data_IF_053692515459
#
_entry.id   IF_053692515459
#
_cell.length_a   1.000
_cell.length_b   1.000
_cell.length_c   1.000
_cell.angle_alpha   90.00
_cell.angle_beta   90.00
_cell.angle_gamma   90.00
#
_symmetry.space_group_name_H-M   'P 1'
#
loop_
_entity.id
_entity.type
_entity.pdbx_description
1 polymer ?
#
# COMPACT_ATOMS: atom_id res chain seq x y z
N UNK A 1 0.35 -12.28 -8.92
CA UNK A 1 1.45 -11.00 -8.95
C UNK A 1 2.40 -12.04 -8.88
N UNK A 2 3.14 -12.80 -8.20
CA UNK A 2 4.27 -13.91 -8.17
C UNK A 2 4.42 -14.51 -9.48
N UNK A 3 3.39 -15.31 -10.57
CA UNK A 3 3.29 -15.66 -11.80
C UNK A 3 3.79 -14.66 -12.87
N UNK A 4 2.93 -13.74 -12.67
CA UNK A 4 3.56 -12.11 -13.36
C UNK A 4 5.00 -11.81 -13.16
N UNK A 5 5.35 -11.68 -12.32
CA UNK A 5 6.80 -11.69 -12.06
C UNK A 5 7.82 -12.45 -12.28
N UNK A 6 7.27 -14.26 -11.86
CA UNK A 6 7.90 -15.05 -12.70
C UNK A 6 8.21 -14.95 -14.36
N UNK A 7 6.82 -14.95 -15.09
CA UNK A 7 6.97 -14.89 -16.31
C UNK A 7 7.67 -13.80 -16.77
N UNK A 8 7.97 -12.40 -16.04
CA UNK A 8 8.87 -11.76 -16.66
C UNK A 8 10.51 -11.40 -16.56
N UNK A 9 10.39 -12.29 -15.14
CA UNK A 9 12.14 -12.92 -15.22
C UNK A 9 12.34 -13.95 -16.40
N UNK A 10 11.37 -14.78 -16.63
CA UNK A 10 11.53 -15.88 -18.18
C UNK A 10 11.63 -15.18 -19.02
N UNK A 11 10.91 -14.08 -19.48
CA UNK A 11 11.52 -12.96 -20.90
C UNK A 11 12.58 -12.41 -20.66
N UNK A 12 13.21 -12.15 -19.59
CA UNK A 12 14.77 -11.39 -19.61
C UNK A 12 15.61 -12.01 -20.97
N UNK A 13 16.31 -11.37 -21.10
CA UNK A 13 17.35 -11.59 -22.90
C UNK A 13 18.18 -11.90 -22.31
N UNK A 14 19.25 -13.00 -23.54
CA UNK A 14 19.95 -14.10 -22.79
C UNK A 14 21.13 -13.57 -22.70
N UNK A 15 21.95 -12.10 -23.28
CA UNK A 15 22.43 -11.54 -22.79
C UNK A 15 22.69 -11.07 -21.61
N UNK A 16 22.04 -11.01 -20.81
CA UNK A 16 22.01 -10.31 -19.46
C UNK A 16 22.11 -12.05 -18.58
N UNK A 17 21.68 -12.83 -18.72
CA UNK A 17 22.57 -14.06 -18.44
C UNK A 17 23.66 -14.53 -18.72
N UNK A 18 24.33 -14.30 -19.81
CA UNK A 18 25.36 -14.07 -20.27
C UNK A 18 26.57 -13.31 -19.53
N UNK A 19 26.09 -12.16 -19.50
CA UNK A 19 27.40 -11.24 -18.46
C UNK A 19 26.93 -11.36 -17.02
N UNK A 20 26.16 -11.99 -16.44
CA UNK A 20 26.28 -12.94 -15.42
C UNK A 20 26.51 -14.24 -14.86
N UNK A 21 27.74 -14.31 -16.30
CA UNK A 21 27.98 -16.06 -16.25
C UNK A 21 27.07 -17.01 -16.12
N UNK A 22 26.05 -17.34 -16.22
CA UNK A 22 24.74 -17.75 -16.16
C UNK A 22 24.33 -18.54 -17.48
N UNK A 23 23.89 -19.81 -17.56
CA UNK A 23 23.18 -20.32 -18.57
C UNK A 23 21.56 -19.84 -18.37
N UNK A 24 20.82 -19.30 -19.22
CA UNK A 24 19.11 -19.49 -19.12
C UNK A 24 18.86 -20.51 -19.04
N UNK A 25 18.25 -21.04 -17.72
CA UNK A 25 17.66 -22.39 -17.38
C UNK A 25 16.40 -21.96 -16.41
N UNK A 26 15.61 -22.74 -16.35
CA UNK A 26 14.84 -22.90 -14.97
C UNK A 26 15.13 -22.19 -13.82
N UNK A 27 16.16 -23.07 -13.30
CA UNK A 27 17.11 -22.86 -11.96
C UNK A 27 17.87 -21.29 -11.71
N UNK A 28 18.37 -20.86 -12.92
CA UNK A 28 19.01 -19.95 -12.88
C UNK A 28 17.90 -18.64 -12.99
N UNK A 29 16.61 -18.71 -13.44
CA UNK A 29 15.73 -17.82 -13.68
C UNK A 29 14.97 -18.07 -12.27
N UNK A 30 14.89 -18.71 -12.14
CA UNK A 30 14.23 -19.20 -10.27
C UNK A 30 15.22 -18.56 -9.32
N UNK A 31 16.52 -18.61 -9.10
CA UNK A 31 17.66 -17.86 -8.45
C UNK A 31 17.72 -16.53 -8.67
N UNK A 32 17.36 -15.78 -10.16
CA UNK A 32 17.38 -14.32 -10.23
C UNK A 32 15.84 -13.98 -9.74
N UNK A 33 14.72 -14.90 -9.68
CA UNK A 33 13.36 -13.93 -9.15
C UNK A 33 13.64 -14.01 -7.51
N UNK A 34 14.26 -15.06 -6.89
CA UNK A 34 14.42 -15.05 -5.48
C UNK A 34 15.27 -14.02 -5.19
N UNK A 35 16.12 -13.77 -5.73
CA UNK A 35 17.38 -12.53 -5.36
C UNK A 35 16.75 -11.31 -5.56
N UNK A 36 15.99 -10.68 -6.92
CA UNK A 36 15.60 -9.64 -7.11
C UNK A 36 14.19 -8.97 -6.73
N UNK A 37 13.24 -10.10 -6.30
CA UNK A 37 11.83 -10.09 -6.10
C UNK A 37 11.82 -9.28 -5.18
N UNK A 38 12.18 -9.04 -3.71
CA UNK A 38 12.57 -7.99 -2.50
C UNK A 38 12.94 -6.74 -3.36
N UNK A 39 13.24 -6.59 -4.29
CA UNK A 39 13.97 -5.35 -4.57
C UNK A 39 12.73 -4.65 -5.89
N UNK A 40 12.57 -5.49 -6.69
CA UNK A 40 10.74 -4.78 -7.29
C UNK A 40 9.94 -4.76 -6.77
N UNK A 41 9.47 -5.73 -5.26
CA UNK A 41 8.53 -5.82 -4.58
C UNK A 41 8.83 -4.07 -3.45
N UNK A 42 9.91 -3.51 -3.57
CA UNK A 42 10.01 -2.35 -2.65
C UNK A 42 9.56 -1.29 -3.64
N UNK A 43 10.41 -1.41 -4.72
CA UNK A 43 9.55 -0.01 -5.88
C UNK A 43 8.75 -0.19 -5.92
N UNK A 44 7.55 -1.46 -6.16
CA UNK A 44 6.33 -1.40 -6.32
C UNK A 44 5.17 -1.31 -5.47
N UNK A 45 5.77 -1.25 -4.52
CA UNK A 45 4.43 -1.30 -3.01
C UNK A 45 3.93 0.15 -2.98
N UNK A 46 5.24 1.26 -2.88
CA UNK A 46 4.28 2.61 -3.24
C UNK A 46 3.20 2.71 -3.60
N UNK A 47 3.54 2.46 -5.05
CA UNK A 47 2.70 1.97 -6.38
C UNK A 47 1.47 1.71 -6.21
N UNK A 48 1.25 0.49 -5.64
CA UNK A 48 0.08 -0.50 -5.03
C UNK A 48 -0.63 0.40 -3.63
N UNK A 49 -0.04 0.63 -3.15
CA UNK A 49 0.35 1.94 -1.90
C UNK A 49 -1.18 2.55 -2.58
N UNK A 50 -0.53 3.90 -3.53
CA UNK A 50 -1.08 4.66 -4.18
C UNK A 50 -2.44 4.62 -4.72
N UNK A 51 -2.40 3.19 -5.43
CA UNK A 51 -3.74 2.74 -5.81
C UNK A 51 -4.48 2.10 -4.73
N UNK A 52 -4.17 1.37 -3.81
CA UNK A 52 -5.14 1.19 -2.41
C UNK A 52 -5.95 2.66 -1.52
N UNK A 53 -5.07 3.58 -1.26
CA UNK A 53 -5.35 4.30 -1.07
C UNK A 53 -6.81 5.09 -2.04
N UNK A 54 -6.01 5.78 -3.15
CA UNK A 54 -6.95 6.21 -4.04
C UNK A 54 -8.58 5.47 -3.93
N UNK A 55 -8.55 4.09 -3.88
CA UNK A 55 -9.68 3.08 -4.09
C UNK A 55 -10.27 3.28 -2.67
N UNK A 56 -9.92 3.86 -1.51
CA UNK A 56 -10.35 3.44 0.12
C UNK A 56 -11.24 5.18 -0.25
N UNK A 57 -10.21 6.05 -0.74
CA UNK A 57 -10.81 7.37 -0.88
C UNK A 57 -11.99 7.19 -1.36
N UNK A 58 -12.58 6.69 -2.79
CA UNK A 58 -13.56 6.30 -3.37
C UNK A 58 -14.73 6.10 -2.79
N UNK A 59 -14.24 4.73 -2.03
CA UNK A 59 -15.26 4.20 -1.42
C UNK A 59 -15.91 4.99 -0.04
N UNK A 60 -15.12 5.60 0.76
CA UNK A 60 -15.43 6.95 1.62
C UNK A 60 -16.18 7.57 0.90
N UNK A 61 -15.64 8.45 0.05
CA UNK A 61 -16.98 9.72 -1.04
C UNK A 61 -17.72 8.34 -1.20
N UNK A 62 -18.14 7.69 -1.33
CA UNK A 62 -19.61 6.60 -1.68
C UNK A 62 -20.49 6.66 -0.61
N UNK A 63 -19.42 5.84 0.32
CA UNK A 63 -20.32 5.41 1.62
C UNK A 63 -21.24 6.82 2.19
N UNK A 64 -20.19 7.92 2.32
CA UNK A 64 -20.43 9.20 2.46
C UNK A 64 -22.13 9.58 2.01
N UNK A 65 -22.26 9.48 0.99
CA UNK A 65 -23.41 9.67 -0.31
C UNK A 65 -24.36 8.47 0.23
N UNK A 66 -23.92 7.35 0.05
CA UNK A 66 -25.04 6.64 0.73
C UNK A 66 -25.72 6.67 1.96
N UNK A 67 -24.85 7.28 2.78
CA UNK A 67 -25.73 7.32 4.34
C UNK A 67 -25.64 8.70 5.13
N UNK A 68 -24.03 9.09 6.22
CA UNK A 68 -23.86 10.39 6.15
C UNK A 68 -22.57 10.36 6.49
N UNK A 69 -22.34 11.87 6.59
CA UNK A 69 -20.24 12.13 6.66
C UNK A 69 -20.32 11.74 8.33
N UNK A 70 -21.02 11.83 8.92
CA UNK A 70 -20.75 11.53 10.31
C UNK A 70 -21.19 10.71 10.87
N UNK A 71 -22.03 9.80 10.20
CA UNK A 71 -21.99 8.43 10.48
C UNK A 71 -20.85 7.56 10.27
N UNK A 72 -20.22 8.00 9.18
CA UNK A 72 -19.63 7.04 8.35
C UNK A 72 -17.46 7.54 9.33
N UNK A 73 -17.80 9.05 9.47
CA UNK A 73 -16.69 9.38 10.29
C UNK A 73 -17.15 8.99 11.45
N UNK A 74 -17.89 8.65 12.49
CA UNK A 74 -17.83 8.10 13.88
C UNK A 74 -17.51 6.09 13.63
N UNK A 75 -17.89 6.06 12.32
CA UNK A 75 -17.77 4.58 12.34
C UNK A 75 -15.87 4.23 11.78
N UNK A 76 -15.54 5.26 11.34
CA UNK A 76 -14.36 4.79 11.13
C UNK A 76 -12.99 5.29 12.38
N UNK A 77 -13.44 6.02 13.54
CA UNK A 77 -13.06 6.49 14.77
C UNK A 77 -12.88 5.17 15.47
N UNK A 78 -14.17 4.49 15.81
CA UNK A 78 -14.62 3.76 16.43
C UNK A 78 -13.57 1.68 16.02
N UNK A 79 -13.67 1.69 14.96
CA UNK A 79 -12.83 1.21 14.35
C UNK A 79 -11.27 1.39 14.36
N UNK A 80 -10.76 2.56 14.40
CA UNK A 80 -9.52 3.23 14.79
C UNK A 80 -8.84 2.55 15.91
N UNK A 81 -9.97 2.86 16.75
CA UNK A 81 -9.77 2.55 18.43
C UNK A 81 -9.98 1.00 18.59
N UNK A 82 -10.93 0.19 18.14
CA UNK A 82 -10.80 -1.40 18.64
C UNK A 82 -9.52 -1.81 17.74
N UNK A 83 -8.91 -1.23 16.65
CA UNK A 83 -8.04 -1.82 16.48
C UNK A 83 -6.37 -1.32 16.59
N UNK A 84 -7.01 -0.31 17.35
CA UNK A 84 -5.36 0.61 18.15
C UNK A 84 -4.76 0.84 16.91
N UNK A 85 -5.00 1.30 16.52
CA UNK A 85 -4.41 2.07 14.69
C UNK A 85 -4.14 3.43 15.63
N UNK A 86 -2.72 3.62 14.84
CA UNK A 86 -1.61 4.66 15.58
C UNK A 86 -1.74 5.81 14.27
N UNK A 87 -2.92 7.30 15.15
CA UNK A 87 -3.67 7.69 13.96
C UNK A 87 -2.37 9.18 13.35
N UNK A 88 -1.06 9.26 13.69
CA UNK A 88 0.04 9.92 13.61
C UNK A 88 1.33 8.89 12.96
N UNK A 89 1.50 9.38 11.82
CA UNK A 89 2.62 8.34 11.52
C UNK A 89 3.49 9.54 10.21
N UNK A 90 4.96 9.28 10.11
CA UNK A 90 5.52 10.57 9.46
C UNK A 90 5.64 9.72 8.21
N UNK A 91 5.02 11.06 7.04
CA UNK A 91 4.44 10.81 5.62
C UNK A 91 5.26 9.89 5.06
N UNK A 92 6.48 9.79 4.72
CA UNK A 92 7.32 8.98 4.24
C UNK A 92 6.97 7.44 4.42
N UNK A 93 6.79 7.15 6.01
CA UNK A 93 6.14 5.86 6.31
C UNK A 93 5.23 5.49 5.93
N UNK A 94 4.20 6.53 5.99
CA UNK A 94 2.78 6.60 4.91
C UNK A 94 3.11 5.99 4.00
N UNK A 95 4.02 6.77 3.08
CA UNK A 95 3.89 6.52 1.63
C UNK A 95 4.94 5.21 1.14
N UNK A 96 5.92 4.40 2.09
CA UNK A 96 6.22 3.97 1.70
C UNK A 96 5.58 2.14 2.27
N UNK A 97 5.28 2.58 3.54
CA UNK A 97 4.68 0.81 4.11
C UNK A 97 3.31 0.41 4.66
N UNK A 98 2.69 1.98 3.95
CA UNK A 98 1.08 1.72 4.90
C UNK A 98 0.82 1.29 3.29
N UNK A 99 -0.43 0.59 2.73
CA UNK A 99 -0.80 0.21 2.29
C UNK A 99 -2.75 0.64 2.28
N UNK A 100 -3.05 1.23 3.52
CA UNK A 100 -4.15 2.50 3.71
C UNK A 100 -4.07 3.64 4.01
N UNK A 101 -5.00 4.30 4.04
CA UNK A 101 -4.77 6.00 4.25
C UNK A 101 -4.53 6.56 5.69
N UNK A 102 -4.37 7.21 6.20
CA UNK A 102 -4.70 7.08 7.89
C UNK A 102 -5.57 7.69 8.19
N UNK A 103 -6.43 6.87 9.26
CA UNK A 103 -7.37 7.81 10.21
C UNK A 103 -7.54 9.40 9.78
N UNK A 104 -6.91 10.37 10.09
CA UNK A 104 -6.81 11.74 9.59
C UNK A 104 -6.89 11.92 8.72
N UNK A 105 -6.66 11.44 7.83
CA UNK A 105 -6.15 12.22 6.20
C UNK A 105 -8.28 11.49 5.82
N UNK A 106 -8.28 10.37 5.73
CA UNK A 106 -9.99 10.39 5.55
C UNK A 106 -11.21 10.85 6.04
N UNK A 107 -10.97 11.32 7.62
CA UNK A 107 -11.97 12.07 7.90
C UNK A 107 -11.69 13.70 7.71
N UNK A 108 -10.42 13.80 7.20
CA UNK A 108 -10.26 15.36 6.87
C UNK A 108 -10.92 15.83 5.18
N UNK A 109 -10.42 14.31 4.94
CA UNK A 109 -11.47 14.31 3.01
C UNK A 109 -13.21 14.39 2.84
N UNK A 110 -13.55 14.02 4.14
CA UNK A 110 -15.02 14.15 5.06
C UNK A 110 -15.42 15.02 4.95
N UNK A 111 -14.30 16.24 5.30
CA UNK A 111 -14.79 17.36 5.80
C UNK A 111 -14.96 17.82 7.19
N UNK A 112 -14.17 16.21 7.91
CA UNK A 112 -14.53 16.51 9.36
C UNK A 112 -13.03 17.25 9.71
N UNK A 113 -12.93 17.81 10.66
CA UNK A 113 -11.56 18.81 11.54
C UNK A 113 -11.16 18.23 12.88
N UNK A 114 -10.17 17.11 12.45
CA UNK A 114 -9.66 15.82 13.57
C UNK A 114 -8.79 16.76 14.58
N UNK A 115 -9.04 16.92 15.88
CA UNK A 115 -8.13 17.76 16.76
C UNK A 115 -7.21 16.64 17.30
N UNK A 116 -5.77 17.12 16.71
CA UNK A 116 -4.58 16.05 16.93
C UNK A 116 -4.15 16.48 18.60
N UNK A 117 -5.00 17.05 19.56
CA UNK A 117 -4.94 17.13 20.95
C UNK A 117 -5.75 15.77 21.44
N UNK A 118 -6.83 15.12 20.82
CA UNK A 118 -7.72 14.13 20.85
C UNK A 118 -6.95 12.55 20.62
N UNK A 119 -6.06 12.93 19.75
CA UNK A 119 -5.44 11.98 19.33
C UNK A 119 -4.17 11.22 19.83
N UNK A 120 -3.45 12.13 20.82
CA UNK A 120 -3.16 11.71 22.00
C UNK A 120 -3.27 11.41 23.26
N UNK A 121 -4.77 10.94 23.55
CA UNK A 121 -5.38 10.98 24.61
C UNK A 121 -5.78 9.45 24.52
N UNK A 122 -5.47 8.89 23.95
CA UNK A 122 -5.47 6.81 23.60
C UNK A 122 -4.47 6.55 23.33
#
# INVERSE_FOLDING_TARGET
MLFIMFALFGNLPEELFDSLHMNKSAGSIMVLFLLLSPLVSFVLMPLFGLLSRYNEYKADEYGSECESKEALSSALVKLADENKSFPLSHPLTITLYFTHPPLTERLKKLGMQFNEGEALAY
#
